data_IF_232047060873
#
_entry.id   IF_232047060873
#
_cell.length_a   1.000
_cell.length_b   1.000
_cell.length_c   1.000
_cell.angle_alpha   90.00
_cell.angle_beta   90.00
_cell.angle_gamma   90.00
#
_symmetry.space_group_name_H-M   'P 1'
#
loop_
_entity.id
_entity.type
_entity.pdbx_description
1 polymer ?
#
# COMPACT_ATOMS: atom_id res chain seq x y z
N UNK A 1 5.41 -12.69 6.35
CA UNK A 1 6.39 -11.50 5.14
C UNK A 1 5.99 -10.31 4.93
N UNK A 2 7.02 -9.11 5.23
CA UNK A 2 6.85 -7.56 4.83
C UNK A 2 7.19 -7.59 3.11
N UNK A 3 6.99 -6.89 2.76
CA UNK A 3 7.84 -6.60 0.85
C UNK A 3 7.17 -4.56 1.27
N UNK A 4 8.39 -3.81 1.40
CA UNK A 4 7.98 -3.00 1.42
C UNK A 4 9.75 -2.02 1.16
N UNK A 5 8.94 -1.10 -0.39
CA UNK A 5 10.63 -0.25 -0.67
C UNK A 5 11.77 0.64 0.37
N UNK A 6 10.92 1.58 0.83
CA UNK A 6 11.29 2.21 1.96
C UNK A 6 12.08 1.50 2.91
N UNK A 7 13.12 1.73 3.45
CA UNK A 7 13.79 0.71 4.21
C UNK A 7 13.42 1.18 6.00
N UNK A 8 13.71 2.13 6.12
CA UNK A 8 13.43 2.85 7.37
C UNK A 8 11.60 2.65 7.83
N UNK A 9 11.32 2.23 7.22
CA UNK A 9 9.48 2.13 7.07
C UNK A 9 9.73 0.50 7.69
N UNK A 10 10.19 -0.10 6.58
CA UNK A 10 9.92 -1.25 6.75
C UNK A 10 10.99 -1.91 7.90
N UNK A 11 11.80 -1.60 7.93
CA UNK A 11 12.09 -2.14 9.55
C UNK A 11 11.52 -1.66 11.15
N UNK A 12 10.55 -0.42 10.77
CA UNK A 12 9.65 0.31 11.76
C UNK A 12 8.45 -0.66 11.97
N UNK A 13 7.97 -1.06 11.17
CA UNK A 13 7.03 -2.44 10.71
C UNK A 13 7.15 -3.30 11.21
N UNK A 14 8.43 -3.72 10.70
CA UNK A 14 8.87 -5.48 11.23
C UNK A 14 8.59 -5.62 12.82
N UNK A 15 9.86 -4.45 13.46
CA UNK A 15 9.83 -4.43 15.01
C UNK A 15 8.32 -4.28 15.81
N UNK A 16 7.28 -3.62 14.95
CA UNK A 16 6.21 -3.61 15.27
C UNK A 16 5.72 -4.99 15.18
N UNK A 17 5.19 -5.72 14.09
CA UNK A 17 5.44 -6.86 14.09
C UNK A 17 6.08 -7.98 14.96
N UNK A 18 6.94 -8.28 15.06
CA UNK A 18 7.86 -8.86 16.09
C UNK A 18 7.31 -8.44 17.55
N UNK A 19 7.19 -7.35 18.06
CA UNK A 19 6.86 -7.15 19.72
C UNK A 19 4.86 -7.69 19.34
N UNK A 20 4.48 -7.74 18.46
CA UNK A 20 2.99 -8.57 18.24
C UNK A 20 3.49 -10.11 18.51
N UNK A 21 4.09 -10.80 18.28
CA UNK A 21 4.64 -12.32 18.39
C UNK A 21 4.44 -12.73 16.62
N UNK A 22 4.67 -11.40 15.63
CA UNK A 22 4.92 -12.36 14.12
C UNK A 22 6.57 -12.79 13.98
N UNK A 23 6.73 -13.56 13.54
CA UNK A 23 8.25 -13.55 12.90
C UNK A 23 8.27 -13.17 11.80
N UNK A 24 9.28 -12.46 11.22
CA UNK A 24 9.30 -11.29 9.77
C UNK A 24 9.93 -11.59 9.34
N UNK A 25 9.77 -11.70 7.93
CA UNK A 25 10.41 -12.10 6.73
C UNK A 25 10.30 -10.94 5.57
N UNK A 26 11.21 -10.05 5.47
CA UNK A 26 11.49 -8.65 4.97
C UNK A 26 12.13 -8.81 3.71
N UNK A 27 11.56 -8.28 2.43
CA UNK A 27 12.21 -7.51 1.46
C UNK A 27 12.18 -6.56 1.22
N UNK A 28 12.86 -5.67 0.20
CA UNK A 28 13.00 -4.69 -0.55
C UNK A 28 12.56 -4.57 -2.11
N UNK A 29 12.60 -5.80 -2.40
CA UNK A 29 11.99 -5.56 -4.24
C UNK A 29 11.29 -6.56 -4.38
N UNK A 30 10.18 -7.07 -5.31
CA UNK A 30 9.35 -8.05 -5.59
C UNK A 30 10.08 -9.16 -5.94
N UNK A 31 11.95 -9.37 -6.58
CA UNK A 31 12.36 -10.25 -6.83
C UNK A 31 12.95 -11.14 -5.58
N UNK A 32 13.02 -10.27 -4.18
CA UNK A 32 13.35 -10.32 -3.16
C UNK A 32 12.34 -11.42 -2.31
N UNK A 33 10.75 -10.68 -2.85
CA UNK A 33 9.34 -11.13 -1.97
C UNK A 33 9.14 -12.63 -2.85
N UNK A 34 9.39 -12.28 -3.83
CA UNK A 34 9.25 -14.34 -4.72
C UNK A 34 10.26 -15.36 -4.32
N UNK A 35 11.17 -14.83 -4.01
CA UNK A 35 12.32 -15.63 -3.47
C UNK A 35 12.09 -16.20 -2.24
N UNK A 36 11.19 -15.58 -1.02
CA UNK A 36 10.68 -15.93 -0.01
C UNK A 36 9.18 -16.52 -0.11
N UNK A 37 8.57 -16.25 -1.07
CA UNK A 37 7.27 -17.03 -1.24
C UNK A 37 7.82 -18.44 -1.82
N UNK A 38 9.05 -18.40 -2.27
CA UNK A 38 9.31 -19.89 -2.81
C UNK A 38 9.80 -20.75 -1.97
N UNK A 39 10.36 -20.36 -0.83
CA UNK A 39 11.75 -21.09 -0.15
C UNK A 39 10.34 -20.71 1.10
N UNK A 40 9.57 -20.12 1.55
CA UNK A 40 9.23 -20.61 2.83
C UNK A 40 7.32 -20.47 3.31
N UNK A 41 6.83 -20.32 1.77
CA UNK A 41 5.34 -20.44 2.25
C UNK A 41 4.59 -19.33 3.32
N UNK A 42 5.20 -18.24 3.49
CA UNK A 42 4.12 -17.36 4.49
C UNK A 42 2.80 -17.48 5.15
N UNK A 43 2.70 -17.35 5.84
CA UNK A 43 1.29 -17.53 6.50
C UNK A 43 0.65 -16.72 6.45
N UNK A 44 1.08 -15.34 6.59
CA UNK A 44 0.48 -13.71 6.51
C UNK A 44 1.35 -13.04 5.81
N UNK A 45 1.14 -12.22 4.65
CA UNK A 45 1.72 -10.97 4.20
C UNK A 45 1.05 -9.95 4.35
N UNK A 46 2.39 -8.93 4.43
CA UNK A 46 2.05 -7.19 4.28
C UNK A 46 3.18 -6.71 3.25
N UNK A 47 2.09 -6.73 1.82
CA UNK A 47 2.78 -6.21 0.68
C UNK A 47 2.85 -4.34 0.41
N UNK A 48 3.47 -4.09 -0.07
CA UNK A 48 3.19 -2.71 -0.68
C UNK A 48 2.89 -2.71 -2.24
N UNK A 49 2.13 -1.86 -2.77
CA UNK A 49 1.32 -2.28 -4.42
C UNK A 49 2.14 -1.90 -4.63
N UNK A 50 3.39 -0.64 -4.84
CA UNK A 50 4.22 -0.24 -5.66
C UNK A 50 5.40 -0.19 -5.39
N UNK A 51 6.48 -0.82 -5.60
CA UNK A 51 7.81 -1.34 -5.74
C UNK A 51 8.78 0.10 -6.85
N UNK A 52 9.76 -0.16 -6.85
CA UNK A 52 10.48 0.51 -7.63
C UNK A 52 10.90 -0.80 -8.54
N UNK A 53 11.13 -2.12 -8.23
CA UNK A 53 11.34 -2.88 -9.55
C UNK A 53 9.45 -3.38 -9.81
N UNK A 54 8.62 -2.99 -9.35
CA UNK A 54 7.43 -3.63 -9.63
C UNK A 54 6.14 -3.80 -9.25
N UNK A 55 4.97 -4.38 -8.53
CA UNK A 55 4.10 -4.16 -8.09
C UNK A 55 3.95 -5.32 -7.64
N UNK A 56 3.81 -5.34 -5.84
CA UNK A 56 3.57 -5.98 -5.13
C UNK A 56 1.83 -6.96 -5.08
N UNK A 57 1.61 -6.83 -6.18
CA UNK A 57 -0.08 -7.21 -6.87
C UNK A 57 0.73 -8.79 -7.20
N UNK A 58 1.67 -8.59 -7.94
CA UNK A 58 2.44 -9.55 -8.81
C UNK A 58 2.43 -11.02 -7.60
N UNK A 59 3.08 -10.82 -6.52
CA UNK A 59 3.37 -11.53 -5.73
C UNK A 59 1.70 -12.60 -5.04
N UNK A 60 0.84 -11.40 -5.26
CA UNK A 60 -0.41 -12.26 -4.53
C UNK A 60 -0.63 -13.36 -5.10
N UNK A 61 -0.63 -13.16 -6.18
CA UNK A 61 -1.42 -14.61 -7.20
C UNK A 61 -0.25 -16.33 -6.95
N UNK A 62 1.51 -15.60 -6.41
CA UNK A 62 2.27 -16.75 -6.39
C UNK A 62 1.72 -17.00 -4.93
N UNK A 63 1.91 -16.38 -3.84
CA UNK A 63 1.54 -16.50 -2.30
C UNK A 63 0.21 -17.01 -2.88
N UNK A 64 -0.88 -16.83 -3.33
CA UNK A 64 -2.20 -17.86 -3.12
C UNK A 64 -2.25 -19.55 -3.75
N UNK A 65 -1.52 -19.68 -4.25
CA UNK A 65 -1.14 -20.53 -5.62
C UNK A 65 0.17 -21.64 -4.31
N UNK A 66 0.80 -20.95 -3.57
CA UNK A 66 1.92 -21.80 -2.57
C UNK A 66 1.12 -21.87 -1.42
N UNK A 67 0.15 -20.99 -0.83
CA UNK A 67 -0.33 -21.17 0.66
C UNK A 67 -1.77 -20.68 0.37
N UNK A 68 -2.81 -21.09 -0.64
CA UNK A 68 -4.10 -20.84 -0.32
C UNK A 68 -4.79 -20.33 0.94
N UNK A 69 -4.15 -20.18 2.14
CA UNK A 69 -4.67 -19.71 3.84
C UNK A 69 -3.68 -18.63 3.87
N UNK A 70 -2.86 -18.52 2.93
CA UNK A 70 -2.16 -17.10 3.59
C UNK A 70 -3.00 -16.03 3.67
N UNK A 71 -2.87 -14.81 4.26
CA UNK A 71 -3.77 -14.15 5.09
C UNK A 71 -2.91 -12.75 4.58
N UNK A 72 -3.53 -11.66 3.16
CA UNK A 72 -2.95 -11.17 2.58
C UNK A 72 -3.32 -9.66 2.79
N UNK A 73 -2.11 -8.70 3.04
CA UNK A 73 -2.93 -7.18 3.60
C UNK A 73 -1.58 -6.25 2.55
N UNK A 74 -2.50 -5.74 1.70
CA UNK A 74 -2.17 -4.56 0.52
C UNK A 74 -1.88 -3.31 1.61
N UNK A 75 -0.79 -2.52 1.20
CA UNK A 75 -0.16 -1.33 1.78
C UNK A 75 -0.29 -0.86 0.35
N UNK A 76 -0.87 0.42 0.09
CA UNK A 76 -1.36 1.21 -0.43
C UNK A 76 -1.41 2.95 -0.35
N UNK A 77 0.12 3.87 -0.96
CA UNK A 77 -0.06 4.99 -1.23
C UNK A 77 -1.10 5.87 -1.75
N UNK A 78 -2.07 5.06 -1.96
CA UNK A 78 -3.63 6.30 -3.06
C UNK A 78 -4.65 5.28 -2.54
N UNK A 79 -5.71 5.66 -2.42
CA UNK A 79 -6.39 5.62 -1.74
C UNK A 79 -7.33 5.37 -3.29
N UNK A 80 -7.40 4.62 -4.32
CA UNK A 80 -7.95 4.50 -5.72
C UNK A 80 -8.48 2.95 -5.68
N UNK A 81 -9.83 3.49 -5.61
CA UNK A 81 -11.19 2.21 -5.98
C UNK A 81 -10.61 0.89 -6.73
N UNK A 82 -9.91 1.33 -7.99
CA UNK A 82 -9.96 0.24 -8.79
C UNK A 82 -8.60 -0.54 -8.65
N UNK A 83 -7.44 0.30 -7.61
CA UNK A 83 -6.32 -0.43 -7.24
C UNK A 83 -6.94 -1.66 -6.00
N UNK A 84 -7.65 -1.30 -4.96
CA UNK A 84 -8.20 -1.89 -3.97
C UNK A 84 -9.24 -3.07 -4.71
N UNK A 85 -10.15 -3.21 -5.54
CA UNK A 85 -10.77 -3.64 -6.43
C UNK A 85 -9.52 -4.98 -6.55
N UNK A 86 -8.73 -4.33 -7.46
CA UNK A 86 -7.65 -5.43 -8.34
C UNK A 86 -7.02 -6.12 -6.98
N UNK A 87 -6.55 -5.99 -6.29
CA UNK A 87 -6.08 -6.42 -5.06
C UNK A 87 -7.19 -7.46 -4.50
N UNK A 88 -8.00 -6.91 -4.23
CA UNK A 88 -9.44 -7.71 -3.32
C UNK A 88 -9.65 -9.50 -4.48
N UNK A 89 -9.50 -8.73 -5.99
CA UNK A 89 -9.65 -10.03 -7.25
C UNK A 89 -8.38 -10.62 -7.34
N UNK A 90 -7.44 -10.35 -7.04
CA UNK A 90 -6.27 -11.14 -6.81
C UNK A 90 -6.20 -11.70 -5.96
N UNK A 91 -7.26 -11.77 -4.59
CA UNK A 91 -7.36 -12.68 -3.63
C UNK A 91 -6.51 -11.89 -1.46
N UNK A 92 -6.44 -10.74 -2.28
CA UNK A 92 -5.62 -10.13 -1.36
C UNK A 92 -7.21 -10.25 0.26
N UNK A 93 -6.88 -10.21 1.13
CA UNK A 93 -7.93 -10.33 2.47
C UNK A 93 -8.37 -8.58 2.47
N UNK A 94 -7.25 -7.99 2.51
CA UNK A 94 -7.68 -6.23 3.15
C UNK A 94 -6.98 -5.44 2.38
N UNK A 95 -7.03 -4.15 2.42
CA UNK A 95 -5.96 -3.11 1.90
C UNK A 95 -6.27 -2.44 2.89
N UNK A 96 -5.11 -1.43 3.22
CA UNK A 96 -4.68 -0.63 4.12
C UNK A 96 -3.97 0.39 3.50
N UNK A 97 -4.91 2.05 3.63
CA UNK A 97 -4.19 2.94 2.90
C UNK A 97 -3.06 3.51 3.94
N UNK A 98 -2.12 3.95 3.07
CA UNK A 98 -0.53 4.53 3.70
C UNK A 98 -0.88 5.94 4.49
N UNK A 99 -0.27 6.23 5.83
CA UNK A 99 0.30 5.38 6.35
C UNK A 99 -0.57 4.90 7.23
N UNK A 100 0.13 3.19 7.60
CA UNK A 100 -1.03 2.71 8.15
C UNK A 100 -0.51 2.35 9.32
N UNK A 101 -1.41 2.14 10.54
CA UNK A 101 -1.29 1.83 11.31
C UNK A 101 -0.88 0.56 11.88
N UNK A 102 0.12 -0.11 12.85
CA UNK A 102 0.75 -1.53 13.17
C UNK A 102 -0.41 -2.35 13.38
N UNK A 103 -1.59 -1.86 14.55
CA UNK A 103 -2.48 -2.56 15.12
C UNK A 103 -3.62 -2.29 14.13
N UNK A 104 -4.18 -1.23 13.17
CA UNK A 104 -4.68 -2.13 11.90
C UNK A 104 -4.14 -3.04 11.00
N UNK A 105 -2.72 -3.17 10.76
CA UNK A 105 -2.07 -4.08 10.11
C UNK A 105 -2.60 -5.57 10.54
N UNK A 106 -2.16 -5.75 11.71
CA UNK A 106 -2.35 -6.48 12.98
C UNK A 106 -3.81 -7.27 13.05
N UNK A 107 -4.40 -6.37 12.85
CA UNK A 107 -5.97 -6.65 13.24
C UNK A 107 -6.47 -7.02 11.80
N UNK A 108 -6.33 -6.93 10.77
CA UNK A 108 -6.43 -6.74 9.78
C UNK A 108 -6.29 -8.89 9.24
N UNK A 109 -4.51 -8.80 9.88
CA UNK A 109 -4.21 -10.29 8.91
C UNK A 109 -4.56 -10.84 10.70
N UNK A 110 -5.12 -10.89 11.43
CA UNK A 110 -5.93 -11.73 12.50
C UNK A 110 -7.46 -12.00 12.00
N UNK A 111 -7.99 -10.92 11.35
CA UNK A 111 -9.41 -10.86 11.18
C UNK A 111 -9.85 -12.43 10.76
N UNK A 112 -10.35 -13.35 11.24
CA UNK A 112 -11.30 -14.43 10.36
C UNK A 112 -12.63 -13.75 9.02
N UNK A 113 -11.95 -14.23 7.85
CA UNK A 113 -12.45 -13.95 6.31
C UNK A 113 -14.14 -13.89 6.67
N UNK A 114 -14.89 -13.15 7.65
CA UNK A 114 -16.29 -13.34 7.08
C UNK A 114 -16.72 -11.61 7.70
N UNK A 115 -15.67 -10.68 8.19
CA UNK A 115 -16.22 -9.34 8.13
C UNK A 115 -15.59 -8.58 7.00
N UNK A 116 -16.70 -7.56 6.88
CA UNK A 116 -16.19 -6.39 6.08
C UNK A 116 -15.48 -5.32 6.40
N UNK A 117 -14.69 -5.03 5.70
CA UNK A 117 -14.32 -4.00 6.59
C UNK A 117 -14.83 -2.97 7.25
N UNK A 118 -15.16 -2.31 8.30
CA UNK A 118 -15.96 -1.24 8.37
C UNK A 118 -15.73 -0.10 7.83
N UNK A 119 -16.46 1.14 7.44
CA UNK A 119 -16.32 1.67 6.47
C UNK A 119 -15.36 2.73 7.35
N UNK A 120 -14.41 3.63 6.74
CA UNK A 120 -13.50 4.24 7.41
C UNK A 120 -14.32 5.28 8.53
N UNK A 121 -14.29 5.38 9.97
CA UNK A 121 -15.09 6.31 10.69
C UNK A 121 -14.93 7.83 10.39
N UNK A 122 -13.39 8.55 9.90
CA UNK A 122 -13.71 9.26 9.38
C UNK A 122 -13.21 9.23 7.84
N UNK A 123 -14.36 10.57 6.93
CA UNK A 123 -14.52 10.36 5.48
C UNK A 123 -12.57 11.42 5.38
N UNK A 124 -11.95 11.35 4.51
CA UNK A 124 -11.09 11.76 4.24
C UNK A 124 -11.49 13.52 4.08
N UNK A 125 -10.54 14.33 4.75
CA UNK A 125 -10.56 15.81 4.08
C UNK A 125 -10.79 15.93 2.78
N UNK A 126 -11.88 16.99 2.41
CA UNK A 126 -11.99 17.43 0.83
C UNK A 126 -10.67 17.83 0.54
N UNK A 127 -9.36 18.71 1.45
CA UNK A 127 -8.23 18.65 1.22
C UNK A 127 -7.30 17.71 0.71
N UNK A 128 -7.53 16.47 1.53
CA UNK A 128 -6.59 15.28 1.42
C UNK A 128 -6.96 14.55 -0.04
N UNK A 129 -8.39 14.52 -0.32
CA UNK A 129 -8.91 13.98 -1.36
C UNK A 129 -8.12 14.29 -2.72
N UNK A 130 -7.97 15.66 -2.55
CA UNK A 130 -7.91 16.57 -3.57
C UNK A 130 -6.33 16.63 -3.68
N UNK A 131 -5.74 16.43 -2.78
CA UNK A 131 -3.89 16.34 -2.75
C UNK A 131 -3.63 15.27 -3.67
N UNK A 132 -4.61 13.95 -2.89
CA UNK A 132 -4.12 12.93 -3.29
C UNK A 132 -4.15 12.68 -4.86
N UNK A 133 -5.31 12.75 -5.19
CA UNK A 133 -5.30 13.51 -6.68
C UNK A 133 -4.47 14.04 -7.50
N UNK A 134 -4.38 15.18 -7.07
CA UNK A 134 -2.99 16.03 -7.93
C UNK A 134 -1.90 15.31 -7.70
N UNK A 135 -1.70 14.62 -6.66
CA UNK A 135 -0.18 13.62 -6.57
C UNK A 135 -0.52 12.47 -7.78
N UNK A 136 -1.07 11.75 -7.68
CA UNK A 136 -1.33 10.65 -8.91
C UNK A 136 -1.55 11.14 -10.10
N UNK A 137 -1.77 12.60 -10.54
CA UNK A 137 -1.66 13.16 -12.20
C UNK A 137 -0.26 13.58 -12.24
N UNK A 138 0.15 14.00 -10.85
CA UNK A 138 1.66 14.47 -11.18
C UNK A 138 2.48 13.15 -11.32
N UNK A 139 2.13 11.98 -10.59
CA UNK A 139 3.36 10.80 -10.77
C UNK A 139 2.90 10.25 -12.34
N UNK A 140 1.61 9.65 -12.83
CA UNK A 140 1.05 9.64 -14.26
C UNK A 140 1.63 10.39 -15.36
N UNK A 141 2.20 11.72 -15.20
CA UNK A 141 2.69 12.55 -16.27
C UNK A 141 4.29 12.61 -15.94
N UNK A 142 4.98 11.55 -15.60
CA UNK A 142 6.33 11.40 -15.43
C UNK A 142 6.82 12.69 -14.07
N UNK A 143 6.11 12.96 -13.26
CA UNK A 143 6.76 14.09 -12.58
C UNK A 143 6.86 15.54 -13.25
N UNK A 144 6.13 15.78 -14.43
CA UNK A 144 6.27 16.80 -15.12
C UNK A 144 5.02 18.03 -14.81
N UNK A 145 5.53 18.79 -13.69
CA UNK A 145 4.49 20.23 -13.69
C UNK A 145 3.91 20.43 -14.58
N UNK A 146 4.24 20.89 -15.79
CA UNK A 146 3.68 21.51 -16.72
C UNK A 146 2.83 20.65 -17.29
N UNK A 147 3.24 19.64 -17.62
CA UNK A 147 1.99 18.61 -18.50
C UNK A 147 0.94 18.09 -17.18
N UNK A 148 1.29 18.23 -15.54
CA UNK A 148 0.41 17.96 -14.57
C UNK A 148 -1.02 18.82 -14.95
N UNK A 149 -0.06 20.23 -14.42
CA UNK A 149 -0.60 21.97 -14.60
C UNK A 149 -1.62 21.58 -15.94
N UNK A 150 -1.41 21.58 -16.30
CA UNK A 150 -2.05 21.70 -18.06
C UNK A 150 -3.58 20.59 -17.67
N UNK A 151 -2.78 19.41 -17.41
CA UNK A 151 -3.83 18.05 -17.30
C UNK A 151 -5.24 18.64 -16.11
N UNK A 152 -4.99 18.88 -15.09
CA UNK A 152 -5.72 19.45 -13.92
C UNK A 152 -6.33 20.99 -14.13
N UNK A 153 -5.79 21.42 -15.34
CA UNK A 153 -6.60 22.92 -15.47
C UNK A 153 -6.33 23.62 -14.29
N UNK A 154 -4.95 23.06 -14.00
CA UNK A 154 -4.00 24.57 -12.65
C UNK A 154 -3.16 25.63 -13.30
N UNK A 155 -3.46 26.26 -12.48
CA UNK A 155 -2.02 27.32 -13.08
C UNK A 155 -0.47 26.29 -12.14
N UNK A 156 0.32 26.95 -13.11
CA UNK A 156 1.75 25.77 -12.58
C UNK A 156 1.87 26.40 -11.12
N UNK A 157 2.13 27.33 -10.85
CA UNK A 157 2.14 28.30 -9.71
C UNK A 157 1.43 27.18 -8.37
N UNK A 158 0.41 27.26 -8.81
CA UNK A 158 -0.55 26.75 -7.72
C UNK A 158 -0.32 25.25 -7.21
N UNK A 159 0.64 24.73 -8.27
CA UNK A 159 0.61 23.06 -8.61
C UNK A 159 1.67 23.23 -7.80
N UNK A 160 2.76 24.17 -7.93
CA UNK A 160 4.13 23.77 -7.22
C UNK A 160 3.91 23.99 -5.95
N UNK A 161 3.36 24.95 -5.59
CA UNK A 161 2.62 24.97 -3.90
C UNK A 161 1.62 23.72 -3.12
N UNK A 162 1.30 23.20 -3.69
CA UNK A 162 0.74 22.15 -3.51
C UNK A 162 1.57 21.22 -3.07
N UNK A 163 2.59 20.75 -4.04
CA UNK A 163 3.37 20.04 -4.50
C UNK A 163 4.62 20.32 -3.21
N UNK A 164 4.43 21.19 -2.90
CA UNK A 164 6.22 21.72 -1.78
C UNK A 164 5.12 21.33 -0.43
N UNK A 165 3.88 21.16 -0.51
CA UNK A 165 3.27 21.19 1.16
C UNK A 165 3.27 19.51 1.28
N UNK A 166 3.76 19.17 2.60
CA UNK A 166 2.99 17.84 2.92
C UNK A 166 1.84 17.74 3.33
N UNK A 167 1.11 16.19 2.89
CA UNK A 167 -0.10 15.58 2.91
C UNK A 167 -1.29 16.62 3.81
N UNK A 168 -2.58 17.06 3.78
CA UNK A 168 -2.63 17.77 5.11
C UNK A 168 -3.62 16.50 5.51
N UNK A 169 -3.12 16.84 7.28
CA UNK A 169 -3.69 16.11 8.01
C UNK A 169 -5.15 15.81 7.59
N UNK A 170 -5.58 14.71 8.12
CA UNK A 170 -6.89 14.31 8.28
C UNK A 170 -8.09 15.18 9.51
#
# INVERSE_FOLDING_TARGET
MMLHDDAPLRHRLRRAMESRGFDVLDAGTVSEGAEIVRKEAPAYAILDMKLEDGSGLNLVQDLNKKRPDCKIVMLTGFGNIATAVAAVKAGALDYLPKPADPDAIAAALLQSGDGMPPPPQDPMSADRVRWEHIQRVYEQCGRNVSETARRLRMHRRTLQRILSKHAPRS
#
